data_IF_059326437357
#
_entry.id   IF_059326437357
#
_cell.length_a   1.000
_cell.length_b   1.000
_cell.length_c   1.000
_cell.angle_alpha   90.00
_cell.angle_beta   90.00
_cell.angle_gamma   90.00
#
_symmetry.space_group_name_H-M   'P 1'
#
loop_
_entity.id
_entity.type
_entity.pdbx_description
1 polymer ?
#
# COMPACT_ATOMS: atom_id res chain seq x y z
N UNK A 1 2.67 -7.28 36.41
CA UNK A 1 3.32 -8.57 35.72
C UNK A 1 3.81 -7.97 34.67
N UNK A 2 4.53 -7.68 33.99
CA UNK A 2 4.82 -7.12 32.37
C UNK A 2 4.39 -7.70 31.26
N UNK A 3 3.49 -6.91 30.76
CA UNK A 3 2.75 -7.23 29.23
C UNK A 3 3.88 -7.28 28.59
N UNK A 4 4.09 -7.88 27.89
CA UNK A 4 4.68 -9.07 26.82
C UNK A 4 4.89 -7.52 25.41
N UNK A 5 6.18 -6.76 25.79
CA UNK A 5 6.60 -5.96 25.04
C UNK A 5 7.43 -6.94 23.97
N UNK A 6 7.09 -7.74 23.02
CA UNK A 6 7.77 -8.33 21.75
C UNK A 6 8.27 -7.55 21.10
N UNK A 7 9.27 -6.99 21.00
CA UNK A 7 9.88 -6.14 19.89
C UNK A 7 9.73 -7.00 18.40
N UNK A 8 8.71 -6.32 17.71
CA UNK A 8 9.02 -6.94 16.40
C UNK A 8 10.32 -6.74 15.54
N UNK A 9 10.65 -7.52 15.44
CA UNK A 9 12.28 -7.77 14.55
C UNK A 9 12.57 -7.26 13.55
N UNK A 10 13.53 -6.36 13.53
CA UNK A 10 14.65 -6.01 12.52
C UNK A 10 14.86 -6.17 11.09
N UNK A 11 13.59 -5.79 10.71
CA UNK A 11 13.75 -5.93 9.15
C UNK A 11 14.83 -5.98 8.07
N UNK A 12 15.11 -6.90 7.17
CA UNK A 12 16.57 -6.46 6.47
C UNK A 12 16.59 -5.66 5.16
N UNK A 13 17.56 -5.48 4.63
CA UNK A 13 17.91 -4.56 3.57
C UNK A 13 16.78 -5.27 2.73
N UNK A 14 16.00 -4.05 2.07
CA UNK A 14 15.15 -4.72 0.90
C UNK A 14 15.70 -3.76 -0.40
N UNK A 15 15.83 -4.82 -1.45
CA UNK A 15 15.84 -4.06 -3.08
C UNK A 15 14.86 -4.56 -3.79
N UNK A 16 14.33 -3.78 -4.56
CA UNK A 16 13.40 -4.11 -5.76
C UNK A 16 14.17 -3.45 -7.11
N UNK A 17 14.14 -4.23 -7.89
CA UNK A 17 14.52 -3.54 -9.65
C UNK A 17 13.24 -3.59 -10.32
N UNK A 18 12.92 -2.62 -11.09
CA UNK A 18 11.64 -2.29 -11.75
C UNK A 18 12.38 -2.00 -13.22
N UNK A 19 12.10 -3.15 -14.11
CA UNK A 19 12.35 -2.96 -15.60
C UNK A 19 11.75 -4.01 -16.32
N UNK A 20 11.50 -4.20 -17.41
CA UNK A 20 11.20 -5.37 -18.51
C UNK A 20 12.44 -6.22 -18.55
N UNK A 21 12.33 -7.30 -17.95
CA UNK A 21 13.80 -8.13 -18.44
C UNK A 21 13.79 -9.04 -19.72
N UNK A 22 14.64 -8.51 -20.38
CA UNK A 22 15.35 -9.26 -21.41
C UNK A 22 17.21 -9.36 -21.60
N UNK A 23 17.01 -10.93 -20.46
CA UNK A 23 18.19 -11.48 -21.50
C UNK A 23 18.34 -11.35 -22.86
N UNK A 24 19.12 -10.83 -23.54
CA UNK A 24 19.96 -11.12 -24.48
C UNK A 24 20.49 -9.66 -25.01
N UNK A 25 21.89 -9.91 -25.60
CA UNK A 25 22.81 -8.67 -26.24
C UNK A 25 22.02 -8.23 -27.95
N UNK A 26 22.73 -7.10 -28.16
CA UNK A 26 22.34 -6.51 -29.01
C UNK A 26 21.34 -5.22 -29.12
N UNK A 27 22.28 -3.95 -29.80
CA UNK A 27 21.82 -2.38 -30.11
C UNK A 27 20.72 -2.68 -30.85
N UNK A 28 20.10 -1.54 -30.17
CA UNK A 28 19.16 -0.77 -31.04
C UNK A 28 17.85 -0.06 -30.81
N UNK A 29 17.68 1.54 -30.73
CA UNK A 29 15.96 2.23 -30.96
C UNK A 29 15.49 2.48 -29.18
N UNK A 30 15.53 4.08 -29.42
CA UNK A 30 15.23 4.53 -28.06
C UNK A 30 13.53 4.18 -27.64
N UNK A 31 13.92 4.00 -26.31
CA UNK A 31 12.69 4.36 -25.62
C UNK A 31 12.95 4.38 -24.18
N UNK A 32 11.97 5.21 -23.41
CA UNK A 32 12.15 5.88 -21.96
C UNK A 32 12.99 5.20 -21.04
N UNK A 33 13.67 5.64 -20.51
CA UNK A 33 13.95 5.49 -18.99
C UNK A 33 14.61 4.30 -18.65
N UNK A 34 15.79 4.51 -17.82
CA UNK A 34 16.47 3.16 -17.17
C UNK A 34 16.09 2.26 -15.86
N UNK A 35 16.81 1.52 -15.39
CA UNK A 35 16.14 0.57 -14.42
C UNK A 35 15.90 1.00 -13.53
N UNK A 36 15.15 0.97 -12.73
CA UNK A 36 14.68 1.70 -11.22
C UNK A 36 14.93 0.87 -10.39
N UNK A 37 16.08 1.07 -9.43
CA UNK A 37 15.79 0.60 -8.20
C UNK A 37 15.63 1.31 -7.27
N UNK A 38 15.08 0.44 -6.31
CA UNK A 38 14.45 0.71 -4.75
C UNK A 38 15.30 0.04 -3.80
N UNK A 39 16.15 0.69 -3.15
CA UNK A 39 16.66 0.22 -1.75
C UNK A 39 16.29 0.55 -0.45
N UNK A 40 16.10 -0.22 0.42
CA UNK A 40 15.15 0.31 1.46
C UNK A 40 15.93 -0.36 2.71
N UNK A 41 16.83 0.39 3.58
CA UNK A 41 17.34 0.55 4.78
C UNK A 41 16.13 -0.68 6.11
N UNK A 42 16.64 -1.01 6.58
CA UNK A 42 16.10 -1.80 7.98
C UNK A 42 15.69 -0.77 8.94
N UNK A 43 13.84 -0.94 8.90
CA UNK A 43 13.15 -0.09 9.55
C UNK A 43 12.42 -0.93 10.93
N UNK A 44 11.55 -0.20 11.80
CA UNK A 44 10.60 -1.13 12.47
C UNK A 44 9.12 -0.27 12.69
N UNK A 45 8.35 -0.72 12.38
CA UNK A 45 6.94 -0.48 13.16
C UNK A 45 6.32 -0.39 14.18
N UNK A 46 5.98 0.57 15.29
CA UNK A 46 5.09 -0.15 16.29
C UNK A 46 3.94 0.07 16.33
N UNK A 47 2.93 -0.95 17.14
CA UNK A 47 1.38 -0.54 16.98
C UNK A 47 1.15 0.91 17.25
N UNK A 48 -0.05 1.64 17.34
CA UNK A 48 -0.56 2.33 17.21
C UNK A 48 0.54 3.73 16.67
N UNK A 49 1.01 3.92 15.49
CA UNK A 49 1.84 4.55 15.26
C UNK A 49 1.32 5.17 14.25
N UNK A 50 1.88 6.75 12.80
CA UNK A 50 0.81 7.39 11.87
C UNK A 50 3.09 7.02 11.23
N UNK A 51 2.94 6.37 10.78
CA UNK A 51 4.37 7.07 9.42
C UNK A 51 3.85 7.53 8.28
N UNK A 52 4.54 8.53 8.29
CA UNK A 52 4.44 9.59 6.99
C UNK A 52 5.06 9.24 6.05
N UNK A 53 5.23 8.91 4.53
CA UNK A 53 6.33 8.44 3.72
C UNK A 53 6.46 9.81 2.77
N UNK A 54 7.51 10.42 2.49
CA UNK A 54 7.44 12.28 1.98
C UNK A 54 8.71 11.68 1.07
N UNK A 55 9.07 12.27 -0.15
CA UNK A 55 9.36 12.55 -1.20
C UNK A 55 8.72 12.58 -2.59
N UNK A 56 9.56 12.62 -3.80
CA UNK A 56 9.12 13.49 -5.35
C UNK A 56 8.53 11.99 -5.71
N UNK A 57 7.58 12.36 -6.43
CA UNK A 57 6.97 11.47 -7.71
C UNK A 57 7.94 10.56 -8.12
N UNK A 58 7.98 9.32 -8.31
CA UNK A 58 9.31 8.26 -9.06
C UNK A 58 10.34 7.85 -7.41
N UNK A 59 9.72 8.68 -6.59
CA UNK A 59 11.57 7.78 -5.78
C UNK A 59 10.88 5.95 -4.81
N UNK A 60 9.98 5.62 -5.26
CA UNK A 60 9.34 4.41 -5.45
C UNK A 60 8.36 4.33 -3.88
N UNK A 61 7.56 5.30 -3.00
CA UNK A 61 7.12 5.45 -2.47
C UNK A 61 5.59 4.43 -2.67
N UNK A 62 5.15 4.40 -3.67
CA UNK A 62 3.71 3.55 -3.74
C UNK A 62 4.47 1.95 -4.45
N UNK A 63 5.43 1.75 -4.46
CA UNK A 63 6.36 0.93 -4.85
C UNK A 63 6.55 0.05 -3.55
N UNK A 64 7.06 0.83 -2.60
CA UNK A 64 6.89 0.27 -0.93
C UNK A 64 5.84 0.18 -0.26
N UNK A 65 4.76 0.77 -0.50
CA UNK A 65 3.53 0.35 -0.15
C UNK A 65 2.71 -1.14 -0.55
N UNK A 66 3.41 -1.06 -2.01
CA UNK A 66 2.86 -1.97 -2.73
C UNK A 66 3.92 -3.51 -2.07
N UNK A 67 4.73 -3.38 -1.91
CA UNK A 67 5.63 -4.39 -0.62
C UNK A 67 5.13 -4.52 0.81
N UNK A 68 4.66 -3.56 1.02
CA UNK A 68 4.26 -4.20 2.52
C UNK A 68 2.86 -4.71 2.12
N UNK A 69 1.98 -4.18 1.51
CA UNK A 69 0.68 -4.64 1.56
C UNK A 69 1.31 -6.18 0.56
N UNK A 70 1.76 -6.77 0.46
CA UNK A 70 1.67 -7.73 -0.25
C UNK A 70 1.71 -8.20 -1.30
N UNK A 71 1.29 -7.13 -2.19
CA UNK A 71 0.96 -6.82 -3.48
C UNK A 71 2.38 -7.29 -4.38
N UNK A 72 3.24 -7.03 -4.17
CA UNK A 72 4.28 -6.67 -4.79
C UNK A 72 5.59 -7.50 -4.19
N UNK A 73 6.08 -8.62 -4.69
CA UNK A 73 7.14 -9.49 -3.69
C UNK A 73 8.80 -8.72 -4.04
N UNK A 74 9.78 -8.49 -2.79
CA UNK A 74 10.98 -8.04 -3.42
C UNK A 74 11.73 -8.97 -4.19
N UNK A 75 12.61 -8.33 -4.54
CA UNK A 75 14.02 -9.24 -5.63
C UNK A 75 14.84 -10.02 -4.58
N UNK A 76 15.47 -9.29 -3.37
CA UNK A 76 16.13 -9.70 -2.52
C UNK A 76 15.48 -9.11 -0.99
N UNK A 77 15.65 -9.45 0.06
CA UNK A 77 15.65 -9.54 1.23
C UNK A 77 13.99 -10.23 1.73
N UNK A 78 13.90 -9.93 2.87
CA UNK A 78 12.25 -10.59 3.46
C UNK A 78 11.43 -9.47 4.32
N UNK A 79 10.66 -9.87 4.06
CA UNK A 79 9.01 -9.12 4.65
C UNK A 79 8.76 -9.86 5.57
N UNK A 80 9.09 -9.60 7.06
CA UNK A 80 8.59 -10.64 8.23
C UNK A 80 7.39 -10.05 8.56
N UNK A 81 6.36 -9.12 8.04
CA UNK A 81 5.40 -8.99 8.37
C UNK A 81 4.00 -9.39 7.32
N UNK A 82 4.46 -10.01 6.26
CA UNK A 82 3.18 -10.76 5.35
C UNK A 82 2.00 -11.41 6.31
N UNK A 83 2.34 -12.37 7.21
CA UNK A 83 1.01 -12.88 7.85
C UNK A 83 0.55 -12.20 9.28
N UNK A 84 1.24 -11.46 9.50
CA UNK A 84 1.10 -10.73 10.59
C UNK A 84 -0.02 -9.00 11.04
N UNK A 85 -0.06 -8.76 9.03
CA UNK A 85 -1.06 -7.19 9.04
C UNK A 85 -1.84 -7.56 7.76
N UNK A 86 -3.13 -7.16 8.34
CA UNK A 86 -4.35 -6.65 7.17
C UNK A 86 -4.36 -5.81 6.96
N UNK A 87 -3.43 -5.45 5.97
CA UNK A 87 -3.34 -4.11 5.25
C UNK A 87 -4.63 -3.26 4.08
N UNK A 88 -4.79 -2.14 4.21
CA UNK A 88 -5.63 -1.47 3.71
C UNK A 88 -5.28 -0.56 2.90
N UNK A 89 -4.83 -0.62 1.50
CA UNK A 89 -4.32 0.19 0.67
C UNK A 89 -5.72 1.37 -0.43
N UNK A 90 -5.77 2.11 -0.40
CA UNK A 90 -6.49 3.03 -1.03
C UNK A 90 -5.36 3.76 -2.28
N UNK A 91 -5.74 3.19 -3.56
CA UNK A 91 -4.83 3.15 -4.48
C UNK A 91 -5.01 4.55 -5.09
N UNK A 92 -3.78 5.09 -5.39
CA UNK A 92 -3.87 6.76 -5.80
C UNK A 92 -4.77 6.82 -7.05
N UNK A 93 -4.74 6.00 -8.33
CA UNK A 93 -5.66 5.82 -10.05
C UNK A 93 -7.04 5.02 -8.82
N UNK A 94 -8.15 5.76 -9.03
CA UNK A 94 -9.52 4.73 -9.42
C UNK A 94 -9.91 4.79 -10.17
N UNK A 95 -10.31 3.62 -11.05
CA UNK A 95 -11.24 3.29 -11.95
C UNK A 95 -12.43 2.54 -11.22
N UNK A 96 -13.50 3.50 -10.96
CA UNK A 96 -14.66 2.67 -10.53
C UNK A 96 -15.05 1.54 -11.62
N UNK A 97 -15.38 -0.03 -11.01
CA UNK A 97 -15.70 -1.06 -11.93
C UNK A 97 -17.39 -1.79 -11.40
N UNK A 98 -17.75 -1.13 -10.08
CA UNK A 98 -18.52 -1.12 -9.86
C UNK A 98 -20.14 -0.73 -10.75
N UNK A 99 -21.02 -1.59 -11.20
CA UNK A 99 -22.59 -0.61 -11.56
C UNK A 99 -23.32 -0.86 -10.09
N UNK A 100 -23.54 1.21 -10.29
CA UNK A 100 -24.61 1.09 -9.16
C UNK A 100 -24.46 2.25 -8.64
N UNK A 101 -25.19 2.51 -7.36
CA UNK A 101 -24.96 3.91 -6.63
C UNK A 101 -23.91 3.31 -5.74
N UNK A 102 -23.61 4.83 -5.06
CA UNK A 102 -22.56 4.95 -4.25
C UNK A 102 -23.12 4.22 -2.90
N UNK A 103 -24.44 4.90 -2.75
CA UNK A 103 -25.13 3.97 -1.16
C UNK A 103 -24.72 2.24 -1.24
N UNK A 104 -25.54 1.98 -2.74
CA UNK A 104 -25.55 0.46 -2.74
C UNK A 104 -24.18 0.12 -2.90
N UNK A 105 -22.90 0.52 -2.97
CA UNK A 105 -21.42 -0.20 -2.77
C UNK A 105 -21.15 0.12 -1.53
N UNK A 106 -21.47 0.86 -0.76
CA UNK A 106 -20.87 1.41 1.01
C UNK A 106 -21.68 0.23 1.65
N UNK A 107 -23.07 -0.01 1.19
CA UNK A 107 -23.83 -0.86 2.24
C UNK A 107 -23.34 -2.47 1.62
N UNK A 108 -22.73 -2.46 0.40
CA UNK A 108 -22.28 -4.05 0.24
C UNK A 108 -21.15 -4.25 1.32
N UNK A 109 -20.27 -3.64 1.18
CA UNK A 109 -18.88 -3.87 1.26
C UNK A 109 -18.36 -3.39 3.04
N UNK A 110 -19.28 -2.38 3.59
CA UNK A 110 -18.97 -1.82 4.88
C UNK A 110 -20.54 -1.24 5.68
N UNK A 111 -21.40 -2.21 5.46
CA UNK A 111 -22.95 -2.33 5.79
C UNK A 111 -22.54 -1.69 7.74
N UNK A 112 -21.50 -2.45 8.50
CA UNK A 112 -21.74 -2.25 9.90
C UNK A 112 -20.78 -0.54 9.96
N UNK A 113 -20.45 0.07 9.50
CA UNK A 113 -19.71 1.27 9.29
C UNK A 113 -20.53 2.60 9.10
N UNK A 114 -21.77 2.20 8.00
CA UNK A 114 -22.70 3.17 7.85
C UNK A 114 -23.22 3.59 9.16
N UNK A 115 -23.84 2.27 10.07
CA UNK A 115 -24.53 2.39 11.29
C UNK A 115 -23.44 3.26 12.56
N UNK A 116 -21.85 4.10 11.87
CA UNK A 116 -20.94 4.08 12.89
C UNK A 116 -21.70 6.43 12.90
N UNK A 117 -22.05 6.94 14.21
CA UNK A 117 -22.54 8.02 13.95
C UNK A 117 -21.67 8.91 13.54
N UNK A 118 -19.86 8.99 13.87
CA UNK A 118 -19.15 9.56 13.11
C UNK A 118 -19.11 9.58 11.32
N UNK A 119 -19.23 8.14 10.93
CA UNK A 119 -19.34 7.95 9.59
C UNK A 119 -20.61 8.52 9.06
N UNK A 120 -21.29 8.69 9.74
CA UNK A 120 -22.54 9.44 9.26
C UNK A 120 -22.60 11.20 9.30
N UNK A 121 -21.64 11.62 10.13
CA UNK A 121 -21.05 12.91 10.17
C UNK A 121 -20.62 13.33 9.66
N UNK A 122 -19.08 12.73 8.88
CA UNK A 122 -18.16 13.07 8.46
C UNK A 122 -18.13 12.53 6.61
N UNK A 123 -18.71 11.51 6.90
CA UNK A 123 -19.07 10.94 5.08
C UNK A 123 -20.48 11.08 4.63
N UNK A 124 -21.62 10.43 5.51
CA UNK A 124 -22.47 10.23 4.66
C UNK A 124 -23.93 11.67 4.66
N UNK A 125 -23.58 12.36 5.80
CA UNK A 125 -24.11 13.68 5.25
C UNK A 125 -23.87 14.91 4.30
N UNK A 126 -22.33 15.53 4.72
CA UNK A 126 -21.59 16.01 4.07
C UNK A 126 -21.21 16.31 2.50
N UNK A 127 -21.22 14.60 2.13
CA UNK A 127 -21.41 14.15 0.41
C UNK A 127 -23.62 13.79 0.08
N UNK A 128 -23.68 13.64 0.54
CA UNK A 128 -25.43 13.15 0.38
C UNK A 128 -25.79 11.78 0.01
N UNK A 129 -25.00 11.13 0.55
CA UNK A 129 -24.81 9.70 -0.22
C UNK A 129 -26.75 9.20 -0.05
N UNK A 130 -27.26 9.62 1.28
CA UNK A 130 -28.50 8.83 1.86
C UNK A 130 -29.80 9.34 1.20
N UNK A 131 -29.87 10.33 0.29
CA UNK A 131 -31.21 11.09 -0.71
C UNK A 131 -31.89 10.34 -1.67
#
# INVERSE_FOLDING_TARGET
SAEDRVPLSSYGHLTKRIGTGKSAKEQAEVSAVGKFCLEVDPGSFSCSEITVLLGENGTGKTTLIKMLAGLLSPDSGELDCKDRLTVSVKPQMFVPTFEGTVQELLHAKIHSALSDPRFQSDVVRPMMIAE
#
